data_IF_286892192723
#
_entry.id   IF_286892192723
#
_cell.length_a   1.000
_cell.length_b   1.000
_cell.length_c   1.000
_cell.angle_alpha   90.00
_cell.angle_beta   90.00
_cell.angle_gamma   90.00
#
_symmetry.space_group_name_H-M   'P 1'
#
loop_
_entity.id
_entity.type
_entity.pdbx_description
1 polymer ?
#
# COMPACT_ATOMS: atom_id res chain seq x y z
N UNK A 1 -0.19 12.80 -19.82
CA UNK A 1 -0.40 13.03 -18.62
C UNK A 1 -2.46 13.31 -18.51
N UNK A 2 -2.84 12.71 -18.74
CA UNK A 2 -4.48 12.51 -17.75
C UNK A 2 -4.41 12.17 -17.04
N UNK A 3 -4.94 13.36 -15.73
CA UNK A 3 -4.71 13.12 -14.56
C UNK A 3 -5.42 11.92 -13.85
N UNK A 4 -5.19 11.28 -12.78
CA UNK A 4 -5.52 10.37 -12.08
C UNK A 4 -6.87 10.59 -11.87
N UNK A 5 -7.11 12.10 -11.37
CA UNK A 5 -8.05 12.11 -11.18
C UNK A 5 -9.39 11.91 -12.12
N UNK A 6 -9.18 12.35 -13.71
CA UNK A 6 -10.22 11.81 -14.55
C UNK A 6 -10.85 10.44 -14.45
N UNK A 7 -9.82 9.47 -13.78
CA UNK A 7 -10.43 8.00 -13.83
C UNK A 7 -11.12 7.96 -12.24
N UNK A 8 -10.40 8.61 -11.25
CA UNK A 8 -11.04 8.23 -9.80
C UNK A 8 -12.34 8.89 -9.75
N UNK A 9 -12.83 10.58 -10.20
CA UNK A 9 -13.78 11.35 -9.97
C UNK A 9 -14.61 10.70 -10.77
N UNK A 10 -14.57 10.21 -12.01
CA UNK A 10 -15.94 9.12 -12.34
C UNK A 10 -16.15 7.66 -11.58
N UNK A 11 -15.31 7.24 -10.98
CA UNK A 11 -15.42 6.13 -10.37
C UNK A 11 -16.39 6.62 -8.79
N UNK A 12 -15.73 8.04 -8.35
CA UNK A 12 -16.18 8.45 -7.11
C UNK A 12 -17.73 9.01 -6.91
N UNK A 13 -18.20 9.37 -7.92
CA UNK A 13 -19.72 9.60 -8.31
C UNK A 13 -20.61 8.59 -8.46
N UNK A 14 -20.08 7.20 -8.59
CA UNK A 14 -20.90 6.30 -8.79
C UNK A 14 -21.61 5.35 -7.12
N UNK A 15 -22.97 5.90 -7.06
CA UNK A 15 -23.99 5.14 -6.03
C UNK A 15 -23.60 3.62 -6.04
N UNK A 16 -23.24 3.25 -7.60
CA UNK A 16 -23.67 2.12 -7.85
C UNK A 16 -22.61 0.85 -7.09
N UNK A 17 -21.52 1.02 -6.50
CA UNK A 17 -20.65 0.28 -5.56
C UNK A 17 -21.26 0.02 -3.93
N UNK A 18 -22.35 0.40 -3.42
CA UNK A 18 -22.60 -0.12 -2.60
C UNK A 18 -23.45 -1.30 -2.79
N UNK A 19 -23.02 -2.59 -2.32
CA UNK A 19 -23.92 -4.08 -2.65
C UNK A 19 -24.63 -3.90 -1.85
N UNK A 20 -24.89 -3.36 -0.75
CA UNK A 20 -26.06 -3.07 0.47
C UNK A 20 -27.58 -3.30 -0.37
N UNK A 21 -27.80 -2.54 -1.41
CA UNK A 21 -29.09 -2.68 -1.70
C UNK A 21 -29.70 -4.30 -2.54
N UNK A 22 -28.19 -4.70 -2.59
CA UNK A 22 -28.85 -6.12 -3.33
C UNK A 22 -28.89 -6.95 -2.12
N UNK A 23 -28.86 -6.71 -0.49
CA UNK A 23 -29.68 -7.19 0.37
C UNK A 23 -30.80 -6.71 0.54
N UNK A 24 -31.63 -6.14 0.05
CA UNK A 24 -32.87 -5.58 0.13
C UNK A 24 -33.91 -6.79 -0.53
N UNK A 25 -35.11 -7.18 0.64
CA UNK A 25 -36.23 -8.61 0.44
C UNK A 25 -35.48 -9.44 0.90
N UNK A 26 -33.99 -9.85 0.97
CA UNK A 26 -33.36 -10.80 1.52
C UNK A 26 -33.94 -11.07 3.37
N UNK A 27 -33.58 -12.39 3.47
CA UNK A 27 -33.20 -12.41 5.49
C UNK A 27 -32.04 -11.76 5.62
N UNK A 28 -31.32 -11.64 4.91
CA UNK A 28 -29.87 -10.82 5.93
C UNK A 28 -30.29 -9.47 5.82
N UNK A 29 -30.93 -8.92 4.81
CA UNK A 29 -31.54 -7.27 4.73
C UNK A 29 -30.06 -6.55 4.80
N UNK A 30 -30.24 -4.83 4.64
CA UNK A 30 -29.17 -3.98 4.61
C UNK A 30 -29.06 -3.65 6.37
N UNK A 31 -29.61 -4.21 6.89
CA UNK A 31 -29.01 -3.25 8.64
C UNK A 31 -27.83 -3.83 8.94
N UNK A 32 -27.14 -5.03 8.47
CA UNK A 32 -26.07 -5.16 9.27
C UNK A 32 -24.71 -4.42 8.84
N UNK A 33 -24.86 -3.47 7.71
CA UNK A 33 -24.08 -2.02 7.12
C UNK A 33 -24.44 -1.04 8.24
N UNK A 34 -25.63 -0.89 8.80
CA UNK A 34 -26.06 0.91 9.52
C UNK A 34 -24.95 1.01 10.47
N UNK A 35 -24.58 0.57 11.54
CA UNK A 35 -23.30 0.89 12.14
C UNK A 35 -22.49 1.53 12.09
N UNK A 36 -21.51 0.18 10.50
CA UNK A 36 -20.87 0.85 10.29
C UNK A 36 -20.59 2.23 9.25
N UNK A 37 -21.94 2.86 8.41
CA UNK A 37 -22.01 3.57 7.94
C UNK A 37 -22.60 4.93 9.15
N UNK A 38 -22.99 4.73 10.14
CA UNK A 38 -23.54 5.76 11.12
C UNK A 38 -21.78 5.72 11.67
N UNK A 39 -21.09 4.91 12.00
CA UNK A 39 -19.52 5.01 12.46
C UNK A 39 -18.76 5.71 11.61
N UNK A 40 -18.82 5.57 10.05
CA UNK A 40 -18.10 6.33 9.17
C UNK A 40 -18.63 7.43 9.20
N UNK A 41 -19.55 8.18 8.77
CA UNK A 41 -20.46 9.36 8.99
C UNK A 41 -19.45 9.92 10.42
N UNK A 42 -20.00 9.47 11.33
CA UNK A 42 -19.58 10.14 12.73
C UNK A 42 -17.19 10.35 12.71
N UNK A 43 -16.88 9.93 11.77
CA UNK A 43 -15.15 10.05 11.65
C UNK A 43 -15.27 10.97 10.74
N UNK A 44 -16.18 11.60 9.68
CA UNK A 44 -16.36 11.74 8.43
C UNK A 44 -15.38 11.22 7.54
N UNK A 45 -15.61 9.80 7.20
CA UNK A 45 -14.84 8.76 5.95
C UNK A 45 -15.71 8.12 5.36
N UNK A 46 -17.26 8.41 5.11
CA UNK A 46 -17.82 7.79 4.54
C UNK A 46 -17.76 7.57 3.52
N UNK A 47 -17.37 9.22 2.70
CA UNK A 47 -17.11 9.79 1.51
C UNK A 47 -16.39 8.85 0.54
N UNK A 48 -14.83 8.71 1.90
CA UNK A 48 -14.14 7.94 0.98
C UNK A 48 -14.11 6.24 0.86
N UNK A 49 -15.08 6.06 1.91
CA UNK A 49 -15.10 4.33 1.61
C UNK A 49 -15.34 3.61 0.34
N UNK A 50 -15.63 4.14 -1.01
CA UNK A 50 -15.55 3.58 -2.38
C UNK A 50 -14.30 3.66 -2.86
N UNK A 51 -13.51 4.37 -2.42
CA UNK A 51 -11.71 4.67 -2.45
C UNK A 51 -11.36 4.12 -2.14
N UNK A 52 -11.37 3.62 -0.71
CA UNK A 52 -11.07 2.51 0.41
C UNK A 52 -11.09 1.46 -0.28
N UNK A 53 -12.26 0.71 -0.96
CA UNK A 53 -12.65 -0.40 -1.16
C UNK A 53 -12.04 -0.51 -2.71
N UNK A 54 -11.20 0.04 -3.43
CA UNK A 54 -10.89 0.09 -4.56
C UNK A 54 -9.02 -0.42 -4.29
N UNK A 55 -8.93 0.92 -3.61
CA UNK A 55 -7.39 0.60 -3.06
C UNK A 55 -7.12 -0.59 -2.13
N UNK A 56 -8.26 -1.04 -1.46
CA UNK A 56 -7.74 -2.75 -0.51
C UNK A 56 -7.70 -3.64 -1.74
N UNK A 57 -8.87 -3.73 -2.46
CA UNK A 57 -8.56 -4.56 -3.76
C UNK A 57 -7.32 -4.55 -4.61
N UNK A 58 -6.98 -3.27 -5.11
CA UNK A 58 -5.57 -3.34 -5.53
C UNK A 58 -3.98 -3.02 -4.55
N UNK A 59 -4.21 -3.35 -3.21
CA UNK A 59 -3.43 -3.68 -2.88
C UNK A 59 -3.59 -5.68 -2.67
N UNK A 60 -4.64 -5.89 -2.10
CA UNK A 60 -4.83 -7.33 -1.94
C UNK A 60 -4.53 -7.94 -3.59
N UNK A 61 -4.18 -7.39 -4.33
CA UNK A 61 -3.98 -8.31 -5.99
C UNK A 61 -2.92 -8.45 -5.60
N UNK A 62 -2.02 -7.36 -5.16
CA UNK A 62 -0.24 -7.31 -5.27
C UNK A 62 -0.01 -8.93 -4.22
N UNK A 63 -0.62 -8.43 -2.97
CA UNK A 63 -0.20 -9.32 -1.90
C UNK A 63 -0.44 -10.75 -2.72
N UNK A 64 -1.66 -11.28 -2.99
CA UNK A 64 -2.27 -12.41 -3.07
C UNK A 64 -1.08 -12.90 -4.12
N UNK A 65 -1.05 -12.18 -5.84
CA UNK A 65 -0.35 -12.83 -6.56
C UNK A 65 1.19 -13.02 -6.17
N UNK A 66 1.85 -12.46 -5.30
CA UNK A 66 3.11 -12.53 -4.77
C UNK A 66 3.08 -13.84 -3.63
N UNK A 67 1.91 -13.85 -3.04
CA UNK A 67 1.88 -15.08 -1.93
C UNK A 67 2.03 -16.16 -2.41
N UNK A 68 0.99 -16.10 -3.63
CA UNK A 68 0.65 -17.61 -4.22
C UNK A 68 1.66 -18.15 -5.54
N UNK A 69 2.54 -17.09 -5.79
CA UNK A 69 3.80 -17.30 -6.58
C UNK A 69 5.05 -17.67 -5.59
N UNK A 70 4.99 -17.38 -4.65
CA UNK A 70 5.91 -17.74 -3.65
C UNK A 70 6.13 -19.10 -3.21
N UNK A 71 4.69 -19.15 -2.51
CA UNK A 71 4.11 -20.75 -2.51
C UNK A 71 4.18 -21.62 -3.12
N UNK A 72 3.81 -21.52 -4.83
CA UNK A 72 3.91 -22.51 -5.86
C UNK A 72 5.39 -22.79 -6.03
N UNK A 73 6.14 -21.63 -5.71
CA UNK A 73 7.40 -21.79 -6.24
C UNK A 73 8.15 -22.45 -5.42
N UNK A 74 7.75 -22.44 -3.63
CA UNK A 74 8.44 -23.33 -2.84
C UNK A 74 8.35 -25.01 -2.83
N UNK A 75 9.37 -25.46 -2.99
CA UNK A 75 9.57 -27.03 -3.37
C UNK A 75 9.39 -27.73 -2.17
N UNK A 76 9.09 -27.08 -0.73
CA UNK A 76 8.53 -28.03 0.12
C UNK A 76 6.79 -27.81 0.34
N UNK A 77 6.44 -26.66 -0.59
CA UNK A 77 4.93 -27.01 -0.52
C UNK A 77 3.95 -27.81 -1.46
N UNK A 78 3.47 -28.57 -1.23
CA UNK A 78 3.12 -29.44 -2.45
C UNK A 78 1.06 -29.02 -2.78
N UNK A 79 0.93 -27.74 -2.19
CA UNK A 79 -0.53 -27.21 -2.52
C UNK A 79 -0.68 -25.98 -1.48
N UNK A 80 -1.63 -25.43 -1.77
CA UNK A 80 -2.22 -24.55 -1.01
C UNK A 80 -3.69 -24.20 -0.88
N UNK A 81 -4.51 -24.07 -0.28
CA UNK A 81 -5.90 -23.42 -0.28
C UNK A 81 -6.24 -21.63 0.82
N UNK A 82 -6.01 -21.20 -1.01
CA UNK A 82 -6.44 -19.48 -0.64
C UNK A 82 -7.61 -19.36 0.39
N UNK A 83 -7.72 -18.95 2.01
CA UNK A 83 -8.86 -18.57 2.58
C UNK A 83 -10.07 -17.59 1.65
N UNK A 84 -10.98 -18.07 1.19
CA UNK A 84 -11.97 -17.98 0.70
C UNK A 84 -11.50 -17.44 -0.60
N UNK A 85 -12.19 -17.97 -1.59
CA UNK A 85 -12.45 -18.20 -3.24
C UNK A 85 -13.72 -16.71 -3.05
N UNK A 86 -14.14 -16.32 -2.28
CA UNK A 86 -15.43 -15.35 -2.51
C UNK A 86 -15.36 -14.60 -0.96
N UNK A 87 -15.87 -13.76 -0.97
CA UNK A 87 -15.99 -12.94 0.56
C UNK A 87 -17.33 -13.59 1.18
N UNK A 88 -17.57 -13.52 1.97
CA UNK A 88 -18.46 -14.37 2.80
C UNK A 88 -18.89 -13.31 4.24
N UNK A 89 -20.38 -13.55 4.38
CA UNK A 89 -20.50 -12.44 5.57
C UNK A 89 -20.82 -13.70 6.80
N UNK A 90 -20.17 -14.12 7.77
CA UNK A 90 -20.45 -14.66 8.69
C UNK A 90 -20.88 -14.13 10.43
N UNK A 91 -21.74 -14.03 10.58
CA UNK A 91 -22.87 -13.48 11.60
C UNK A 91 -22.65 -11.73 11.11
N UNK A 92 -22.33 -11.08 12.47
CA UNK A 92 -22.21 -9.43 11.76
C UNK A 92 -20.46 -9.01 11.51
N UNK A 93 -19.89 -9.85 10.82
CA UNK A 93 -18.48 -9.35 10.65
C UNK A 93 -18.35 -10.23 9.21
N UNK A 94 -17.95 -9.05 7.90
CA UNK A 94 -17.56 -10.23 7.07
C UNK A 94 -15.99 -10.64 7.18
N UNK A 95 -15.69 -11.70 6.19
CA UNK A 95 -14.43 -12.21 5.72
C UNK A 95 -13.80 -11.68 4.01
N UNK A 96 -13.70 -10.71 4.06
CA UNK A 96 -13.65 -9.75 2.79
C UNK A 96 -12.52 -10.01 1.85
N UNK A 97 -11.92 -11.40 2.19
CA UNK A 97 -10.33 -12.13 1.92
C UNK A 97 -10.76 -12.33 -0.10
N UNK A 98 -11.85 -12.68 0.04
CA UNK A 98 -11.78 -13.33 -1.39
C UNK A 98 -11.53 -12.68 -2.73
N UNK A 99 -10.65 -13.73 -4.04
CA UNK A 99 -10.90 -13.13 -4.88
C UNK A 99 -12.03 -12.87 -5.67
N UNK A 100 -12.84 -13.38 -5.80
CA UNK A 100 -14.33 -13.17 -5.94
C UNK A 100 -15.23 -12.03 -4.80
N UNK A 101 -15.90 -11.35 -4.54
CA UNK A 101 -17.26 -11.23 -3.62
C UNK A 101 -17.87 -12.01 -3.07
N UNK A 102 -18.98 -11.13 -2.38
CA UNK A 102 -20.08 -12.19 -1.80
C UNK A 102 -21.32 -12.14 -2.70
N UNK A 103 -21.40 -12.21 -4.49
CA UNK A 103 -22.14 -12.27 -5.31
C UNK A 103 -21.43 -13.18 -6.44
N UNK A 104 -20.15 -13.70 -6.26
CA UNK A 104 -19.36 -14.48 -7.29
C UNK A 104 -18.86 -13.55 -8.34
N UNK A 105 -18.93 -12.19 -7.57
CA UNK A 105 -18.42 -11.51 -9.18
C UNK A 105 -16.99 -10.72 -8.56
N UNK A 106 -15.71 -10.88 -9.67
CA UNK A 106 -14.61 -10.45 -9.58
C UNK A 106 -14.28 -8.60 -8.84
N UNK A 107 -13.34 -8.75 -7.80
CA UNK A 107 -13.40 -7.60 -7.23
C UNK A 107 -12.60 -6.70 -7.80
N UNK A 108 -12.39 -5.03 -7.94
CA UNK A 108 -12.39 -4.36 -8.66
C UNK A 108 -10.75 -3.94 -9.40
N UNK A 109 -10.39 -4.54 -10.52
CA UNK A 109 -9.05 -4.28 -11.00
C UNK A 109 -8.93 -5.77 -11.45
N UNK A 110 -9.16 -6.65 -10.84
CA UNK A 110 -9.46 -7.86 -10.91
C UNK A 110 -9.46 -8.96 -12.43
N UNK A 111 -9.28 -9.49 -13.05
CA UNK A 111 -9.61 -10.28 -14.26
C UNK A 111 -9.15 -11.76 -14.06
N UNK A 112 -10.08 -12.48 -14.61
CA UNK A 112 -10.16 -14.25 -15.14
C UNK A 112 -8.83 -14.47 -15.56
N UNK A 113 -7.83 -13.41 -16.60
CA UNK A 113 -6.75 -13.50 -17.33
C UNK A 113 -5.90 -13.39 -16.26
N UNK A 114 -5.76 -12.15 -15.31
CA UNK A 114 -4.94 -11.95 -14.92
C UNK A 114 -4.51 -12.82 -13.36
N UNK A 115 -5.69 -13.56 -12.94
CA UNK A 115 -5.40 -14.47 -12.06
C UNK A 115 -5.14 -16.21 -12.70
N UNK A 116 -5.45 -16.37 -13.79
CA UNK A 116 -5.30 -17.57 -14.68
C UNK A 116 -3.27 -17.51 -14.74
N UNK A 117 -3.34 -16.47 -14.84
CA UNK A 117 -1.51 -16.10 -14.99
C UNK A 117 -0.25 -16.34 -13.64
N UNK A 118 -0.93 -16.16 -12.63
CA UNK A 118 -0.26 -16.56 -11.49
C UNK A 118 -1.34 -17.70 -10.43
N UNK A 119 -2.16 -18.21 -11.01
CA UNK A 119 -2.42 -19.41 -10.05
C UNK A 119 -3.37 -20.71 -11.17
N UNK A 120 -3.05 -20.22 -12.68
CA UNK A 120 -3.87 -21.11 -13.52
C UNK A 120 -3.34 -22.76 -13.50
N UNK A 121 -3.32 -23.98 -14.56
CA UNK A 121 -2.52 -25.12 -14.25
C UNK A 121 -1.43 -25.03 -14.88
N UNK A 122 -0.92 -24.40 -15.52
CA UNK A 122 0.05 -24.17 -15.95
C UNK A 122 1.03 -22.44 -15.50
N UNK A 123 1.92 -22.25 -14.83
CA UNK A 123 2.13 -20.91 -14.68
C UNK A 123 3.61 -20.53 -15.12
N UNK A 124 3.98 -19.66 -15.22
CA UNK A 124 6.14 -18.75 -15.11
C UNK A 124 5.99 -18.51 -13.90
N UNK A 125 6.55 -18.40 -13.19
CA UNK A 125 7.36 -17.90 -11.96
C UNK A 125 8.42 -17.25 -12.18
N UNK A 126 8.39 -16.09 -11.37
CA UNK A 126 10.14 -15.49 -11.21
C UNK A 126 10.35 -14.95 -9.55
N UNK A 127 12.15 -15.92 -9.20
CA UNK A 127 12.44 -16.21 -8.15
C UNK A 127 12.76 -14.46 -7.87
N UNK A 128 12.29 -13.58 -7.31
CA UNK A 128 12.61 -12.23 -7.02
C UNK A 128 12.19 -12.16 -5.16
N UNK A 129 12.60 -12.26 -4.04
CA UNK A 129 12.39 -12.15 -3.19
C UNK A 129 12.83 -10.78 -2.19
N UNK A 130 13.84 -10.04 -2.95
CA UNK A 130 14.46 -8.64 -2.90
C UNK A 130 13.53 -7.83 -2.95
N UNK A 131 13.79 -6.49 -2.30
CA UNK A 131 12.93 -5.02 -2.69
C UNK A 131 12.52 -5.27 -4.50
N UNK A 132 11.86 -4.09 -4.76
CA UNK A 132 11.28 -4.48 -6.18
C UNK A 132 11.90 -2.50 -6.15
N UNK A 133 12.52 -1.99 -5.20
CA UNK A 133 13.15 -0.70 -5.77
C UNK A 133 14.61 -1.02 -6.09
N UNK A 134 15.07 -0.65 -7.36
CA UNK A 134 15.94 -1.04 -8.19
C UNK A 134 16.25 0.22 -8.10
N UNK A 135 18.04 0.41 -8.19
CA UNK A 135 18.98 1.42 -8.60
C UNK A 135 19.12 1.69 -10.05
N UNK A 136 19.34 2.35 -10.48
CA UNK A 136 19.84 2.71 -11.94
C UNK A 136 21.18 1.77 -12.56
N UNK A 137 21.15 1.55 -13.49
CA UNK A 137 22.69 0.84 -14.13
C UNK A 137 22.45 -0.62 -13.03
N UNK A 138 21.88 -0.92 -12.06
CA UNK A 138 21.96 -2.01 -11.51
C UNK A 138 21.77 -3.39 -12.22
N UNK A 139 22.55 -4.02 -12.53
CA UNK A 139 22.51 -5.64 -13.25
C UNK A 139 21.57 -6.76 -12.08
N UNK A 140 20.83 -7.71 -12.29
CA UNK A 140 20.42 -8.59 -11.55
C UNK A 140 19.80 -9.18 -12.73
N UNK A 141 20.31 -10.72 -11.88
CA UNK A 141 19.73 -11.96 -12.09
C UNK A 141 18.44 -12.68 -11.76
N UNK A 142 17.43 -12.71 -12.65
CA UNK A 142 16.13 -13.31 -12.14
C UNK A 142 15.53 -14.72 -12.53
N UNK A 143 15.76 -15.78 -11.59
CA UNK A 143 15.67 -16.83 -11.75
C UNK A 143 14.09 -17.13 -12.44
N UNK A 144 13.64 -17.66 -13.34
CA UNK A 144 12.94 -18.05 -13.87
C UNK A 144 12.36 -19.75 -14.11
N UNK A 145 11.07 -20.18 -13.39
CA UNK A 145 10.30 -21.32 -13.34
C UNK A 145 9.43 -21.39 -14.40
N UNK A 146 9.09 -22.44 -14.54
CA UNK A 146 7.85 -23.19 -15.18
C UNK A 146 7.18 -24.05 -14.03
N UNK A 147 5.64 -24.00 -13.75
CA UNK A 147 5.17 -24.64 -13.22
C UNK A 147 4.24 -25.54 -13.57
N UNK A 148 4.62 -26.38 -14.80
CA UNK A 148 3.58 -26.89 -15.54
C UNK A 148 2.72 -28.14 -14.83
N UNK A 149 1.54 -28.11 -15.28
CA UNK A 149 0.69 -29.33 -14.57
C UNK A 149 -0.15 -30.33 -16.00
N UNK A 150 -0.05 -29.74 -17.06
CA UNK A 150 -0.39 -30.06 -18.20
C UNK A 150 -0.32 -31.58 -18.88
N UNK A 151 -0.59 -32.36 -19.57
CA UNK A 151 -0.05 -33.63 -19.92
C UNK A 151 1.01 -33.94 -20.66
N UNK A 152 1.45 -33.18 -21.70
CA UNK A 152 2.46 -33.24 -22.07
C UNK A 152 4.12 -32.47 -22.01
N UNK A 153 4.80 -33.62 -21.95
CA UNK A 153 6.44 -32.42 -21.75
C UNK A 153 6.80 -31.83 -23.18
N UNK A 154 7.21 -30.75 -23.27
CA UNK A 154 7.57 -30.03 -24.32
C UNK A 154 8.98 -28.60 -24.12
N UNK A 155 9.54 -29.15 -25.11
CA UNK A 155 10.44 -28.00 -25.60
C UNK A 155 9.66 -26.88 -25.96
N UNK A 156 10.33 -25.67 -25.51
CA UNK A 156 9.68 -24.67 -26.07
C UNK A 156 10.82 -23.40 -26.21
N UNK A 157 10.01 -21.85 -26.42
CA UNK A 157 11.10 -20.80 -26.74
C UNK A 157 10.86 -19.97 -25.20
N UNK A 158 11.44 -19.35 -24.15
CA UNK A 158 11.44 -18.52 -23.32
C UNK A 158 11.69 -17.27 -24.08
N UNK A 159 10.88 -16.33 -23.69
CA UNK A 159 11.40 -14.61 -23.87
C UNK A 159 11.09 -14.13 -23.16
N UNK A 160 11.49 -13.07 -22.48
CA UNK A 160 11.12 -12.00 -21.29
C UNK A 160 11.69 -10.69 -22.24
N UNK A 161 11.43 -9.48 -21.84
CA UNK A 161 11.27 -8.09 -21.90
C UNK A 161 10.89 -7.38 -20.75
N UNK A 162 11.96 -6.22 -20.29
CA UNK A 162 12.13 -5.64 -19.26
C UNK A 162 11.20 -4.26 -20.15
N UNK A 163 9.64 -3.81 -19.71
CA UNK A 163 9.02 -2.84 -20.58
C UNK A 163 9.00 -1.58 -19.70
N UNK A 164 9.44 -0.50 -20.36
CA UNK A 164 9.03 1.02 -19.98
C UNK A 164 7.45 1.14 -19.65
N UNK A 165 7.04 2.77 -19.12
CA UNK A 165 5.72 3.17 -18.88
C UNK A 165 4.77 2.94 -20.36
N UNK A 166 5.34 2.79 -21.27
CA UNK A 166 4.90 3.06 -22.42
C UNK A 166 4.73 2.09 -23.45
N UNK A 167 5.06 0.92 -22.87
CA UNK A 167 5.24 -0.60 -23.46
C UNK A 167 6.65 -0.80 -23.60
N UNK A 168 7.10 0.00 -24.31
CA UNK A 168 8.53 -0.14 -25.27
C UNK A 168 9.32 -1.00 -24.46
N UNK A 169 10.38 -2.59 -25.03
CA UNK A 169 11.45 -3.10 -24.24
C UNK A 169 12.40 -2.25 -24.43
N UNK A 170 12.81 -1.87 -23.19
CA UNK A 170 14.62 -1.63 -22.57
C UNK A 170 15.28 -2.32 -22.59
N UNK A 171 15.20 -3.83 -22.06
CA UNK A 171 16.12 -4.65 -22.40
C UNK A 171 15.23 -6.49 -22.99
N UNK A 172 15.61 -7.14 -23.65
CA UNK A 172 15.32 -7.73 -24.26
C UNK A 172 15.78 -9.14 -23.84
N UNK A 173 15.27 -10.39 -23.79
CA UNK A 173 16.23 -11.94 -23.57
C UNK A 173 15.18 -12.99 -24.40
N UNK A 174 15.77 -13.84 -25.12
CA UNK A 174 15.32 -14.94 -26.08
C UNK A 174 16.10 -16.34 -25.45
N UNK A 175 15.60 -17.73 -25.45
CA UNK A 175 16.49 -18.50 -25.33
C UNK A 175 15.40 -19.52 -25.48
N UNK A 176 16.22 -20.71 -26.11
CA UNK A 176 15.25 -21.84 -26.65
C UNK A 176 15.77 -22.73 -25.00
N UNK A 177 14.32 -23.78 -24.42
CA UNK A 177 14.48 -24.60 -23.74
C UNK A 177 13.96 -25.94 -24.02
N UNK A 178 15.40 -26.90 -23.60
CA UNK A 178 14.77 -28.06 -23.75
C UNK A 178 13.17 -28.69 -23.44
N UNK A 179 12.67 -29.86 -23.40
CA UNK A 179 11.86 -30.30 -22.73
C UNK A 179 11.54 -30.02 -21.56
N UNK A 180 10.56 -29.72 -20.93
CA UNK A 180 10.41 -29.28 -19.50
C UNK A 180 9.07 -30.74 -19.00
N UNK A 181 9.30 -31.13 -18.35
CA UNK A 181 8.66 -31.66 -16.93
C UNK A 181 7.57 -31.57 -16.46
N UNK A 182 6.54 -32.01 -16.62
CA UNK A 182 5.16 -32.21 -16.14
C UNK A 182 4.85 -32.59 -14.75
N UNK A 183 3.94 -31.94 -13.97
CA UNK A 183 3.60 -32.23 -12.71
C UNK A 183 4.34 -31.69 -11.61
N UNK A 184 5.43 -30.62 -11.96
CA UNK A 184 6.44 -30.43 -10.98
C UNK A 184 6.58 -28.71 -11.68
N UNK A 185 7.35 -28.03 -10.17
CA UNK A 185 7.94 -26.90 -10.69
C UNK A 185 9.77 -26.56 -11.07
N UNK A 186 9.51 -26.32 -12.57
CA UNK A 186 11.75 -26.67 -13.41
C UNK A 186 11.65 -24.96 -13.35
N UNK A 187 13.12 -25.07 -12.89
CA UNK A 187 13.68 -24.24 -12.92
C UNK A 187 14.21 -24.08 -14.58
N UNK A 188 14.31 -22.71 -15.14
CA UNK A 188 14.10 -22.12 -16.45
C UNK A 188 15.45 -21.40 -16.55
N UNK A 189 15.95 -20.76 -17.73
CA UNK A 189 17.42 -20.43 -17.43
C UNK A 189 16.66 -18.63 -16.93
N UNK A 190 17.75 -18.04 -16.12
CA UNK A 190 17.20 -16.54 -15.81
C UNK A 190 17.57 -15.80 -16.49
N UNK A 191 16.72 -14.88 -16.12
CA UNK A 191 16.65 -13.29 -17.02
C UNK A 191 17.60 -12.30 -16.24
N UNK A 192 19.03 -12.31 -17.36
CA UNK A 192 19.83 -11.62 -16.93
C UNK A 192 19.47 -9.89 -17.44
N UNK A 193 19.14 -9.31 -16.70
CA UNK A 193 18.30 -7.60 -16.80
C UNK A 193 19.59 -6.45 -16.24
N UNK A 194 19.76 -5.62 -17.57
CA UNK A 194 20.37 -4.31 -16.99
C UNK A 194 19.31 -3.22 -16.99
N UNK A 195 19.35 -2.87 -15.81
CA UNK A 195 17.77 -1.69 -15.01
C UNK A 195 19.10 -0.13 -16.16
N UNK A 196 18.10 0.04 -17.02
CA UNK A 196 18.51 1.18 -17.75
C UNK A 196 18.76 2.41 -16.65
N UNK A 197 19.91 3.32 -17.79
CA UNK A 197 19.75 4.84 -16.91
C UNK A 197 19.03 5.69 -17.24
N UNK A 198 18.43 5.92 -15.89
CA UNK A 198 17.31 7.18 -15.73
C UNK A 198 17.89 8.40 -14.81
N UNK A 199 17.27 9.24 -15.40
CA UNK A 199 17.00 10.55 -14.87
C UNK A 199 16.11 10.70 -13.94
N UNK A 200 14.29 10.27 -13.89
CA UNK A 200 13.55 10.30 -12.92
C UNK A 200 13.37 8.73 -12.82
N UNK A 201 12.55 8.71 -11.56
CA UNK A 201 12.02 7.73 -10.85
C UNK A 201 10.68 6.79 -12.15
N UNK A 202 11.24 5.27 -12.33
CA UNK A 202 10.14 4.95 -13.65
C UNK A 202 9.71 3.77 -12.71
N UNK A 203 8.49 3.01 -13.45
CA UNK A 203 8.23 1.83 -13.24
C UNK A 203 8.34 0.92 -14.29
N UNK A 204 9.25 0.17 -14.11
CA UNK A 204 9.92 -0.93 -15.35
C UNK A 204 8.55 -2.34 -15.25
N UNK A 205 8.18 -2.84 -16.09
CA UNK A 205 7.27 -4.27 -16.04
C UNK A 205 8.16 -5.25 -16.67
N UNK A 206 8.78 -6.35 -15.73
CA UNK A 206 9.59 -7.39 -16.77
C UNK A 206 8.18 -8.30 -17.06
N UNK A 207 8.06 -8.43 -18.21
CA UNK A 207 7.13 -9.90 -18.62
C UNK A 207 8.31 -10.98 -19.23
N UNK A 208 7.71 -11.84 -18.86
CA UNK A 208 8.34 -13.45 -19.06
C UNK A 208 7.17 -14.47 -20.01
N UNK A 209 7.42 -14.79 -20.94
CA UNK A 209 6.64 -15.83 -21.57
C UNK A 209 6.90 -16.90 -22.32
N UNK A 210 6.60 -17.94 -22.11
CA UNK A 210 6.79 -18.95 -22.77
C UNK A 210 6.16 -19.36 -23.71
N UNK A 211 6.26 -19.89 -25.01
CA UNK A 211 5.74 -20.45 -25.88
C UNK A 211 6.20 -22.07 -26.77
N UNK A 212 5.32 -22.91 -26.44
CA UNK A 212 5.49 -24.56 -26.82
C UNK A 212 4.34 -25.04 -27.79
N UNK A 213 4.20 -25.42 -28.67
CA UNK A 213 3.36 -26.31 -29.38
C UNK A 213 1.92 -25.88 -29.11
N UNK A 214 1.98 -26.07 -27.89
CA UNK A 214 0.77 -26.39 -27.27
C UNK A 214 -0.11 -25.48 -26.37
N UNK A 215 1.24 -24.32 -26.04
CA UNK A 215 0.58 -22.89 -25.00
C UNK A 215 1.41 -22.19 -25.26
N UNK A 216 0.90 -21.25 -24.74
CA UNK A 216 1.68 -19.71 -24.29
C UNK A 216 1.54 -19.33 -22.66
N UNK A 217 2.05 -19.46 -22.26
CA UNK A 217 2.46 -18.86 -20.74
C UNK A 217 2.94 -17.52 -20.90
N UNK A 218 2.11 -16.39 -19.99
CA UNK A 218 2.35 -15.42 -19.55
C UNK A 218 2.16 -15.31 -18.37
N UNK A 219 3.76 -14.24 -17.80
CA UNK A 219 3.88 -13.92 -16.22
C UNK A 219 4.03 -12.41 -16.38
N UNK A 220 4.21 -11.67 -15.69
CA UNK A 220 4.27 -10.25 -15.50
C UNK A 220 4.92 -9.60 -13.70
N UNK A 221 5.58 -9.15 -13.75
CA UNK A 221 6.44 -8.53 -12.45
C UNK A 221 6.86 -6.61 -12.24
N UNK A 222 6.33 -5.92 -11.71
CA UNK A 222 6.78 -4.73 -11.70
C UNK A 222 8.06 -4.27 -10.82
N UNK A 223 8.93 -3.54 -11.28
CA UNK A 223 10.22 -3.01 -10.55
C UNK A 223 9.85 -1.47 -10.21
N UNK A 224 10.46 -0.84 -9.90
CA UNK A 224 10.43 0.73 -9.73
C UNK A 224 11.60 1.08 -9.67
N UNK A 225 12.15 1.66 -10.67
CA UNK A 225 13.72 1.78 -10.88
C UNK A 225 14.40 3.42 -10.80
N UNK A 226 15.36 3.66 -9.67
CA UNK A 226 15.12 4.42 -8.86
C UNK A 226 16.91 5.37 -9.39
N UNK A 227 16.61 6.84 -10.22
CA UNK A 227 18.16 7.30 -10.03
C UNK A 227 18.68 7.81 -8.57
N UNK A 228 19.46 8.01 -8.52
CA UNK A 228 20.88 8.83 -7.79
C UNK A 228 20.02 9.66 -6.98
N UNK A 229 19.10 9.79 -5.62
CA UNK A 229 18.43 11.13 -5.33
C UNK A 229 19.90 12.24 -5.41
N UNK A 230 19.05 13.23 -5.28
CA UNK A 230 19.57 14.70 -5.63
C UNK A 230 19.56 14.99 -4.31
N UNK A 231 20.48 15.14 -3.50
CA UNK A 231 20.72 15.93 -2.20
C UNK A 231 20.45 17.53 -2.33
N UNK A 232 19.40 17.75 -1.82
CA UNK A 232 19.22 19.56 -1.82
C UNK A 232 20.31 20.19 -1.60
N UNK A 233 21.04 20.92 -1.96
CA UNK A 233 22.15 21.80 -0.97
C UNK A 233 21.58 23.08 -0.43
N UNK A 234 22.01 22.63 0.98
CA UNK A 234 21.86 23.31 2.24
C UNK A 234 20.69 23.95 2.51
N UNK A 235 19.14 23.22 2.42
CA UNK A 235 18.03 24.23 2.64
C UNK A 235 17.94 24.82 4.22
N UNK A 236 17.37 26.04 4.32
CA UNK A 236 17.36 26.63 5.33
C UNK A 236 15.99 25.28 6.71
N UNK A 237 15.44 24.41 6.00
CA UNK A 237 14.73 23.57 6.59
C UNK A 237 15.53 22.42 7.45
N UNK A 238 14.68 22.19 8.71
CA UNK A 238 15.24 21.14 9.56
C UNK A 238 15.00 20.12 9.63
N UNK A 239 15.49 18.71 9.48
CA UNK A 239 15.12 17.43 9.56
C UNK A 239 15.86 16.99 10.62
N UNK A 240 14.48 16.35 11.62
CA UNK A 240 15.03 15.95 12.80
C UNK A 240 14.11 14.72 12.35
N UNK A 241 14.60 14.05 14.16
CA UNK A 241 13.85 12.58 14.76
C UNK A 241 12.31 12.94 15.52
N UNK A 242 12.96 13.99 16.01
CA UNK A 242 12.16 13.87 17.77
C UNK A 242 11.97 15.58 17.54
N UNK A 243 10.68 16.24 17.56
CA UNK A 243 10.54 17.54 18.19
C UNK A 243 10.74 17.96 20.00
N UNK A 244 12.44 18.07 20.12
CA UNK A 244 13.08 18.39 21.18
C UNK A 244 12.83 19.90 21.19
N UNK A 245 12.64 20.27 22.57
CA UNK A 245 12.37 21.66 23.14
C UNK A 245 13.13 22.89 22.17
N UNK A 246 14.46 22.84 21.53
CA UNK A 246 15.18 23.67 20.53
C UNK A 246 14.53 23.86 19.16
N UNK A 247 13.93 22.50 18.93
CA UNK A 247 13.14 22.46 17.60
C UNK A 247 12.02 22.74 17.54
N UNK A 248 10.97 22.65 18.98
CA UNK A 248 9.67 23.68 18.74
C UNK A 248 9.67 24.87 18.69
N UNK A 249 10.81 25.13 19.40
CA UNK A 249 10.93 26.89 19.56
C UNK A 249 11.23 27.41 18.53
N UNK A 250 12.06 26.80 17.23
CA UNK A 250 12.43 27.24 15.77
C UNK A 250 11.14 26.84 15.47
N UNK A 251 10.24 25.63 15.19
CA UNK A 251 9.08 25.64 14.55
C UNK A 251 8.05 26.81 15.16
N UNK A 252 8.09 27.17 16.34
CA UNK A 252 7.20 28.29 16.76
C UNK A 252 7.61 29.55 16.41
N UNK A 253 8.67 29.73 16.15
CA UNK A 253 9.69 31.01 15.58
C UNK A 253 9.54 31.41 14.35
N UNK A 254 8.86 30.32 12.91
CA UNK A 254 8.56 30.52 11.80
C UNK A 254 9.32 29.54 11.13
N UNK A 255 10.33 28.46 11.65
CA UNK A 255 11.49 27.55 11.07
C UNK A 255 10.05 26.73 10.22
N UNK A 256 11.01 26.15 9.01
CA UNK A 256 10.16 24.86 8.42
C UNK A 256 10.90 23.54 8.89
N UNK A 257 9.92 22.62 9.44
CA UNK A 257 10.50 20.96 9.85
C UNK A 257 9.88 20.47 9.13
N UNK A 258 11.09 19.10 9.30
CA UNK A 258 10.47 18.11 8.83
C UNK A 258 10.69 17.17 9.72
N UNK A 259 9.68 16.31 10.60
CA UNK A 259 10.11 15.45 11.34
C UNK A 259 9.91 14.14 10.62
N UNK A 260 11.03 13.24 10.85
CA UNK A 260 10.66 11.60 10.14
C UNK A 260 10.66 11.12 11.73
N UNK A 261 9.73 10.47 12.07
CA UNK A 261 8.68 9.69 13.03
C UNK A 261 7.60 10.13 13.75
N UNK A 262 7.25 9.29 14.44
CA UNK A 262 5.96 9.64 14.72
C UNK A 262 5.77 10.22 16.16
N UNK A 263 6.70 10.36 16.87
CA UNK A 263 7.01 11.37 18.40
C UNK A 263 6.85 12.95 17.68
N UNK A 264 5.96 13.57 18.55
CA UNK A 264 5.29 13.09 19.52
C UNK A 264 3.79 12.70 19.54
N UNK A 265 3.22 12.53 18.36
CA UNK A 265 2.06 11.48 18.03
C UNK A 265 1.75 10.46 18.46
N UNK A 266 0.32 10.16 18.91
CA UNK A 266 -0.19 8.61 18.90
C UNK A 266 0.26 7.84 17.62
N UNK A 267 0.46 7.04 17.54
CA UNK A 267 0.72 5.69 16.12
C UNK A 267 0.81 4.77 16.39
N UNK A 268 -0.16 3.77 15.26
CA UNK A 268 0.32 2.48 15.34
C UNK A 268 0.86 2.12 13.95
N UNK A 269 1.47 0.77 14.07
CA UNK A 269 2.49 0.21 13.37
C UNK A 269 1.91 -0.26 12.14
N UNK A 270 2.68 0.13 11.09
CA UNK A 270 2.13 0.10 9.65
C UNK A 270 2.90 -1.52 9.10
N UNK A 271 2.92 -1.90 7.82
CA UNK A 271 3.03 -3.44 7.33
C UNK A 271 2.53 -3.37 6.11
N UNK A 272 3.30 -4.01 4.89
CA UNK A 272 2.96 -4.22 3.82
C UNK A 272 2.36 -5.78 3.27
N UNK A 273 1.44 -6.28 3.70
CA UNK A 273 0.97 -7.56 3.83
C UNK A 273 -0.88 -7.70 3.77
N UNK A 274 -1.06 -8.97 3.27
CA UNK A 274 -2.07 -8.95 2.69
C UNK A 274 -3.56 -9.00 3.65
N UNK A 275 -4.61 -8.88 3.20
CA UNK A 275 -5.65 -8.54 4.33
C UNK A 275 -5.30 -8.99 5.36
N UNK A 276 -5.76 -8.98 6.40
CA UNK A 276 -5.82 -9.44 7.97
C UNK A 276 -7.31 -9.86 8.24
N UNK A 277 -7.85 -10.76 7.32
CA UNK A 277 -9.30 -11.63 7.23
C UNK A 277 -9.98 -11.70 8.04
N UNK A 278 -10.73 -10.21 8.84
CA UNK A 278 -11.38 -9.56 9.47
C UNK A 278 -10.89 -9.68 11.23
N UNK A 279 -9.70 -9.74 11.21
CA UNK A 279 -8.43 -9.05 12.39
C UNK A 279 -9.22 -7.19 12.34
N UNK A 280 -9.14 -7.11 13.73
CA UNK A 280 -9.05 -5.63 14.05
C UNK A 280 -7.49 -4.72 14.35
N UNK A 281 -6.75 -4.98 13.94
CA UNK A 281 -5.73 -4.66 13.47
C UNK A 281 -4.60 -4.48 12.55
N UNK A 282 -3.70 -3.62 12.27
CA UNK A 282 -3.32 -3.72 10.99
C UNK A 282 -4.52 -2.62 9.69
N UNK A 283 -3.62 -2.36 8.93
CA UNK A 283 -3.91 -1.47 7.61
C UNK A 283 -4.16 -2.26 6.08
N UNK A 284 -5.43 -1.81 6.09
CA UNK A 284 -6.01 -2.30 4.41
C UNK A 284 -6.00 -1.95 3.28
N UNK A 285 -5.77 -0.84 3.29
CA UNK A 285 -5.14 -0.05 2.32
C UNK A 285 -4.67 1.12 2.29
N UNK A 286 -3.82 1.82 1.09
CA UNK A 286 -3.26 3.04 1.46
C UNK A 286 -4.33 4.04 0.59
N UNK A 287 -4.24 5.63 0.56
CA UNK A 287 -4.71 6.19 0.18
C UNK A 287 -3.55 7.63 -0.01
N UNK A 288 -3.52 7.96 -1.06
CA UNK A 288 -1.84 8.76 -1.55
C UNK A 288 -2.70 9.84 -2.21
N UNK A 289 -2.80 11.14 -1.74
CA UNK A 289 -3.42 12.39 -1.95
C UNK A 289 -1.98 12.86 -3.47
N UNK A 290 -3.16 13.90 -4.33
CA UNK A 290 -2.40 14.61 -5.22
C UNK A 290 -1.98 16.04 -4.46
N UNK A 291 -0.40 15.63 -4.33
CA UNK A 291 0.19 16.29 -3.82
C UNK A 291 1.64 16.78 -4.00
N UNK A 292 2.19 17.93 -4.48
CA UNK A 292 3.19 17.94 -4.65
C UNK A 292 4.48 17.70 -4.28
N UNK A 293 4.48 17.21 -3.19
CA UNK A 293 5.68 16.54 -2.77
C UNK A 293 5.72 14.75 -3.43
N UNK A 294 4.12 14.26 -3.67
CA UNK A 294 3.68 13.26 -3.84
C UNK A 294 4.42 12.86 -5.08
N UNK A 295 4.26 13.86 -6.02
CA UNK A 295 4.14 14.19 -7.81
C UNK A 295 5.82 13.62 -7.77
N UNK A 296 6.57 13.87 -6.81
CA UNK A 296 7.92 13.70 -6.91
C UNK A 296 7.91 11.91 -6.80
N UNK A 297 7.81 11.29 -6.14
CA UNK A 297 7.38 9.97 -5.74
C UNK A 297 6.18 9.17 -6.57
N UNK A 298 6.40 8.27 -7.80
CA UNK A 298 5.71 7.85 -8.70
C UNK A 298 4.85 6.70 -7.77
N UNK A 299 3.42 7.03 -8.35
CA UNK A 299 2.28 5.92 -7.72
C UNK A 299 0.86 6.59 -8.42
N UNK A 300 0.39 5.45 -8.21
CA UNK A 300 -1.42 5.35 -8.90
C UNK A 300 -1.88 5.94 -7.81
N UNK A 301 -1.98 6.58 -6.25
CA UNK A 301 -2.69 6.61 -5.59
C UNK A 301 -2.78 5.68 -4.24
N UNK A 302 -2.39 4.71 -4.30
CA UNK A 302 -2.08 4.12 -3.56
C UNK A 302 -0.52 3.03 -3.31
N UNK A 303 -0.40 2.86 -2.35
CA UNK A 303 1.39 2.48 -1.96
C UNK A 303 1.13 0.79 -2.87
N UNK A 304 1.94 0.69 -3.71
CA UNK A 304 2.36 -0.38 -4.53
C UNK A 304 4.21 -0.62 -4.10
N UNK A 305 4.88 -2.14 -4.48
CA UNK A 305 6.10 -2.43 -3.81
C UNK A 305 6.97 -1.48 -3.60
N UNK A 306 7.07 -0.11 -3.90
CA UNK A 306 8.02 0.67 -3.92
C UNK A 306 7.78 1.51 -2.01
N UNK A 307 6.52 1.32 -1.94
CA UNK A 307 6.28 1.90 -0.08
C UNK A 307 6.73 0.41 0.55
N UNK A 308 6.58 -1.18 0.19
CA UNK A 308 6.92 -1.92 1.13
C UNK A 308 7.74 -1.99 2.36
N UNK A 309 9.05 -1.95 1.73
CA UNK A 309 10.15 -1.37 2.94
C UNK A 309 9.83 0.04 3.52
N UNK A 310 8.72 0.73 3.05
CA UNK A 310 8.62 2.09 4.20
C UNK A 310 7.78 2.27 4.90
N UNK A 311 6.64 1.11 4.22
CA UNK A 311 5.30 0.42 5.71
C UNK A 311 5.84 -0.21 6.51
N UNK A 312 6.96 -0.93 6.29
CA UNK A 312 7.67 -1.99 7.16
C UNK A 312 8.12 -1.34 7.97
N UNK A 313 8.45 -1.48 9.51
CA UNK A 313 8.93 -0.88 10.31
C UNK A 313 8.67 0.93 10.53
N UNK A 314 7.53 1.41 9.63
CA UNK A 314 7.14 2.33 9.56
C UNK A 314 5.69 2.53 10.57
N UNK A 315 5.06 3.53 10.70
CA UNK A 315 3.56 3.81 11.73
C UNK A 315 3.03 4.76 11.05
N UNK A 316 1.79 4.81 11.57
CA UNK A 316 0.63 5.74 10.76
C UNK A 316 -0.15 6.33 12.40
N UNK A 317 0.10 7.63 12.43
CA UNK A 317 -0.15 9.03 13.75
C UNK A 317 -2.00 8.31 13.02
N UNK A 318 -2.67 8.49 14.30
CA UNK A 318 -3.89 8.20 14.94
C UNK A 318 -4.89 10.09 14.97
N UNK A 319 -5.48 9.78 14.12
CA UNK A 319 -5.88 11.48 14.82
C UNK A 319 -7.80 11.40 14.87
N UNK A 320 -7.86 10.09 15.45
CA UNK A 320 -9.49 10.21 16.19
C UNK A 320 -9.66 11.22 17.57
N UNK A 321 -8.57 10.90 18.16
CA UNK A 321 -8.33 11.47 19.17
C UNK A 321 -7.88 13.34 19.65
N UNK A 322 -6.87 13.44 18.10
CA UNK A 322 -6.35 14.46 17.95
C UNK A 322 -7.34 15.71 17.64
N UNK A 323 -7.22 16.55 17.68
CA UNK A 323 -8.01 18.05 18.06
C UNK A 323 -6.77 18.84 17.06
N UNK A 324 -6.76 18.05 15.59
CA UNK A 324 -6.51 18.65 14.35
C UNK A 324 -7.15 17.90 12.98
N UNK A 325 -6.91 19.00 12.24
CA UNK A 325 -7.33 18.64 11.05
C UNK A 325 -7.12 17.16 10.47
N UNK A 326 -7.95 16.52 9.83
CA UNK A 326 -7.25 14.88 9.18
C UNK A 326 -7.32 15.12 7.48
N UNK A 327 -6.19 15.62 7.06
CA UNK A 327 -5.67 16.04 5.55
C UNK A 327 -4.44 15.32 5.25
N UNK A 328 -4.29 14.63 5.84
CA UNK A 328 -2.98 13.21 5.25
C UNK A 328 -2.72 13.54 3.47
N UNK A 329 -1.27 13.56 3.54
CA UNK A 329 -1.06 12.95 2.21
C UNK A 329 -0.52 12.05 1.77
N UNK A 330 -0.85 11.38 2.69
CA UNK A 330 -0.38 9.59 2.81
C UNK A 330 -1.65 9.10 3.96
N UNK A 331 -2.77 8.25 3.93
CA UNK A 331 -3.59 8.40 4.53
C UNK A 331 -3.54 6.50 4.82
N UNK A 332 -3.43 6.10 5.82
CA UNK A 332 -3.43 4.42 6.37
C UNK A 332 -4.86 4.31 6.52
N UNK A 333 -5.44 3.30 5.64
CA UNK A 333 -6.80 2.48 5.96
C UNK A 333 -6.62 1.79 7.39
N UNK A 334 -7.63 1.85 8.36
CA UNK A 334 -7.82 0.81 9.05
C UNK A 334 -8.60 -0.19 8.52
N UNK A 335 -8.61 -0.93 9.78
CA UNK A 335 -9.52 -2.28 9.38
C UNK A 335 -10.81 -1.71 9.36
N UNK A 336 -11.78 -2.52 9.01
CA UNK A 336 -13.30 -2.10 8.62
C UNK A 336 -13.92 -2.31 9.91
N UNK A 337 -13.14 -3.27 11.03
CA UNK A 337 -13.49 -3.28 12.06
C UNK A 337 -13.38 -2.18 13.58
N UNK A 338 -12.06 -1.60 12.96
CA UNK A 338 -12.00 -0.47 13.83
C UNK A 338 -11.50 0.93 12.99
N UNK A 339 -12.95 2.00 13.00
CA UNK A 339 -12.88 2.89 12.21
C UNK A 339 -11.89 4.15 12.54
N UNK A 340 -10.82 4.50 12.06
CA UNK A 340 -9.61 5.19 12.55
C UNK A 340 -9.21 5.99 11.33
N UNK A 341 -8.94 7.47 11.78
CA UNK A 341 -7.91 8.08 11.24
C UNK A 341 -6.64 8.20 11.25
N UNK A 342 -6.34 7.77 10.10
CA UNK A 342 -4.60 7.48 10.10
C UNK A 342 -4.18 7.75 9.16
N UNK A 343 -2.78 8.45 9.54
CA UNK A 343 -1.99 9.46 8.32
C UNK A 343 -0.74 9.10 8.77
N UNK A 344 -0.10 8.80 7.66
CA UNK A 344 1.86 8.40 7.45
C UNK A 344 2.47 9.50 6.82
N UNK A 345 1.98 10.70 6.47
CA UNK A 345 2.85 11.88 5.50
C UNK A 345 1.69 12.84 5.93
N UNK A 346 1.43 13.87 6.67
CA UNK A 346 1.09 15.34 6.91
C UNK A 346 1.59 16.47 6.95
N UNK A 347 1.04 17.67 6.70
CA UNK A 347 1.51 19.11 7.24
C UNK A 347 0.79 19.66 7.86
N UNK A 348 0.90 21.05 8.66
CA UNK A 348 0.09 21.84 9.47
C UNK A 348 1.04 23.39 9.64
N UNK A 349 0.36 24.19 9.62
CA UNK A 349 1.24 25.48 9.91
C UNK A 349 1.10 25.19 11.60
N UNK A 350 2.20 26.05 12.20
CA UNK A 350 1.84 25.86 13.54
C UNK A 350 3.08 27.29 13.82
N UNK A 351 1.93 27.88 15.02
CA UNK A 351 2.46 29.43 14.91
C UNK A 351 2.54 29.95 14.01
N UNK A 352 4.27 30.40 13.56
CA UNK A 352 4.41 30.96 12.31
C UNK A 352 5.90 29.87 11.48
N UNK A 353 5.79 28.54 12.31
CA UNK A 353 6.42 27.48 11.28
C UNK A 353 5.15 26.79 10.22
N UNK A 354 6.07 25.66 10.00
CA UNK A 354 5.25 24.68 8.77
C UNK A 354 6.23 23.47 9.44
N UNK A 355 5.50 22.59 9.94
CA UNK A 355 5.55 21.07 10.23
C UNK A 355 5.35 20.29 8.85
N UNK A 356 6.03 19.28 8.53
CA UNK A 356 6.23 18.56 7.52
C UNK A 356 6.52 17.05 8.47
N UNK A 357 5.11 15.83 8.30
CA UNK A 357 5.45 14.86 9.61
C UNK A 357 5.97 13.33 8.44
N UNK A 358 6.46 12.62 8.54
CA UNK A 358 6.83 11.86 7.57
C UNK A 358 7.10 10.47 8.51
N UNK A 359 6.00 9.39 9.00
CA UNK A 359 6.18 8.58 10.11
C UNK A 359 6.57 6.93 9.40
N UNK A 360 6.61 6.74 7.77
CA UNK A 360 6.92 5.81 7.49
C UNK A 360 8.55 5.78 7.73
N UNK A 361 9.46 4.56 7.62
CA UNK A 361 10.38 3.73 7.62
C UNK A 361 10.94 4.56 6.56
N UNK A 362 12.45 4.73 6.58
CA UNK A 362 13.46 5.66 5.54
C UNK A 362 14.61 4.63 5.76
N UNK A 363 14.34 3.62 5.05
CA UNK A 363 15.93 2.50 5.08
C UNK A 363 17.41 3.31 4.32
N UNK A 364 18.49 3.40 4.76
CA UNK A 364 19.35 3.97 3.72
C UNK A 364 20.41 3.26 3.00
N UNK A 365 19.42 1.96 2.86
CA UNK A 365 19.69 1.51 1.61
C UNK A 365 19.08 1.02 0.62
N UNK A 366 17.71 1.57 0.75
CA UNK A 366 16.80 1.53 -0.33
C UNK A 366 16.59 2.80 -0.75
N UNK A 367 16.75 2.61 -2.49
CA UNK A 367 16.66 4.02 -3.23
C UNK A 367 15.51 4.77 -2.92
N UNK A 368 14.07 4.12 -2.84
CA UNK A 368 13.06 4.39 -2.65
C UNK A 368 12.87 5.72 -1.54
N UNK A 369 13.69 4.80 -0.38
CA UNK A 369 13.47 5.53 0.81
C UNK A 369 14.33 7.07 0.90
N UNK A 370 15.80 6.61 0.01
CA UNK A 370 16.37 7.90 -0.28
C UNK A 370 15.81 8.94 -1.30
N UNK A 371 15.10 8.71 -2.15
CA UNK A 371 14.41 9.51 -3.03
C UNK A 371 13.77 10.48 -2.14
N UNK A 372 12.61 9.55 -1.25
CA UNK A 372 11.45 9.87 -0.87
C UNK A 372 12.40 10.97 0.49
N UNK A 373 13.48 10.54 1.22
CA UNK A 373 13.96 11.69 2.37
C UNK A 373 13.95 13.01 1.09
N UNK A 374 15.33 12.38 0.26
CA UNK A 374 15.44 13.36 -0.67
C UNK A 374 14.03 14.97 -1.19
N UNK A 375 12.64 14.05 -1.47
CA UNK A 375 11.56 14.64 -1.60
C UNK A 375 11.10 15.43 -1.16
N UNK A 376 11.08 15.13 0.30
CA UNK A 376 10.79 15.48 1.91
C UNK A 376 11.51 16.98 2.24
N UNK A 377 12.71 16.89 1.74
CA UNK A 377 13.78 18.05 2.43
C UNK A 377 13.74 19.05 1.01
N UNK A 378 13.24 18.88 -0.16
CA UNK A 378 12.95 19.85 -0.92
C UNK A 378 11.68 20.31 -1.15
N UNK A 379 10.70 19.16 -1.17
CA UNK A 379 9.59 20.03 -0.42
C UNK A 379 9.44 21.03 0.35
N UNK A 380 9.88 20.86 1.48
CA UNK A 380 9.85 21.27 2.42
C UNK A 380 10.84 22.77 2.36
N UNK A 381 11.64 23.08 1.98
CA UNK A 381 12.93 24.21 0.76
C UNK A 381 12.09 24.78 0.23
N UNK A 382 10.94 24.25 -0.34
CA UNK A 382 10.53 25.23 -1.42
C UNK A 382 9.15 26.44 -1.64
N UNK A 383 8.86 27.19 -2.37
CA UNK A 383 7.82 27.48 -1.72
C UNK A 383 6.56 26.69 -1.87
N UNK A 384 6.74 25.92 -2.46
CA UNK A 384 4.88 24.69 -2.67
C UNK A 384 4.84 24.37 -1.37
N UNK A 385 5.72 24.35 -0.06
CA UNK A 385 5.19 23.93 1.11
C UNK A 385 4.77 25.40 1.66
N UNK A 386 2.97 25.22 2.18
CA UNK A 386 2.03 26.31 2.38
C UNK A 386 1.11 25.00 3.14
N UNK A 387 1.28 24.05 3.85
CA UNK A 387 -0.14 24.13 4.81
C UNK A 387 -1.02 24.50 4.83
N UNK A 388 -2.44 23.23 4.61
CA UNK A 388 -3.38 24.39 4.43
C UNK A 388 -4.26 24.46 5.48
N UNK A 389 -4.10 23.80 6.83
CA UNK A 389 -4.77 23.83 7.95
C UNK A 389 -3.53 24.48 9.30
N UNK A 390 -4.29 24.80 10.08
CA UNK A 390 -2.77 25.36 11.59
C UNK A 390 -3.51 23.75 12.53
N UNK A 391 -2.09 23.32 12.93
CA UNK A 391 -2.05 22.59 14.35
C UNK A 391 -2.05 23.81 15.53
N UNK A 392 -2.94 24.08 16.69
CA UNK A 392 -2.86 25.21 17.26
C UNK A 392 -1.88 24.13 18.42
N UNK A 393 -1.10 25.56 18.49
CA UNK A 393 0.78 25.18 19.53
C UNK A 393 0.39 24.34 21.26
N UNK A 394 -0.68 24.99 21.33
CA UNK A 394 -0.49 23.83 22.65
C UNK A 394 -1.32 22.42 22.64
N UNK A 395 -1.94 21.99 21.47
CA UNK A 395 -1.88 20.37 21.09
C UNK A 395 -1.00 20.48 20.58
N UNK A 396 0.44 20.73 20.39
CA UNK A 396 1.58 20.28 19.90
C UNK A 396 2.07 20.21 21.40
N UNK A 397 2.07 21.43 22.08
CA UNK A 397 2.84 21.63 23.28
C UNK A 397 2.09 20.42 24.44
N UNK A 398 0.42 19.86 24.26
CA UNK A 398 0.01 18.90 25.37
C UNK A 398 1.10 17.72 24.75
N UNK A 399 0.97 17.22 23.41
CA UNK A 399 1.10 16.21 22.67
C UNK A 399 3.19 15.86 23.50
N UNK A 400 3.82 16.90 23.37
CA UNK A 400 4.89 16.71 23.35
C UNK A 400 5.53 16.54 25.44
N UNK A 401 4.45 16.77 25.97
CA UNK A 401 4.66 16.70 27.38
C UNK A 401 3.63 15.12 27.82
N UNK A 402 2.56 14.74 27.11
CA UNK A 402 2.19 13.58 27.12
C UNK A 402 2.79 12.32 26.64
N UNK A 403 3.86 12.44 25.65
CA UNK A 403 5.10 11.62 25.11
C UNK A 403 5.35 10.40 25.86
N UNK A 404 4.94 10.32 27.04
CA UNK A 404 5.51 8.84 27.79
C UNK A 404 4.67 7.80 27.72
N UNK A 405 2.90 8.05 27.38
CA UNK A 405 2.44 6.91 27.09
C UNK A 405 1.13 7.27 26.55
N UNK A 406 1.00 7.21 25.36
CA UNK A 406 -0.69 7.08 24.58
C UNK A 406 -0.95 5.97 24.14
N UNK A 407 -1.57 5.09 24.50
CA UNK A 407 -1.74 3.82 24.42
C UNK A 407 -2.89 4.25 23.53
N UNK A 408 -3.03 3.06 22.02
CA UNK A 408 -4.36 3.31 21.56
C UNK A 408 -4.73 2.19 21.60
N UNK A 409 -6.54 2.42 21.73
CA UNK A 409 -7.47 0.87 22.14
C UNK A 409 -7.24 -0.01 21.17
N UNK A 410 -7.27 -1.42 21.43
CA UNK A 410 -7.17 -2.39 20.15
C UNK A 410 -8.29 -4.02 20.22
N UNK A 411 -9.26 -3.28 21.03
CA UNK A 411 -10.94 -3.60 21.23
C UNK A 411 -11.07 -3.93 19.86
N UNK A 412 -12.01 -5.22 20.03
CA UNK A 412 -12.37 -5.82 18.41
C UNK A 412 -13.73 -5.54 17.99
N UNK A 413 -14.17 -5.53 16.91
CA UNK A 413 -15.77 -5.45 16.15
C UNK A 413 -16.50 -4.09 16.12
N UNK A 414 -15.50 -2.97 16.82
CA UNK A 414 -16.22 -1.60 17.19
C UNK A 414 -16.42 -0.71 15.66
N UNK A 415 -16.24 -1.39 14.82
CA UNK A 415 -16.64 -0.70 13.38
C UNK A 415 -18.20 -1.09 13.24
N UNK A 416 -19.09 -2.18 13.58
CA UNK A 416 -20.06 -2.83 13.46
C UNK A 416 -21.16 -2.71 14.65
N UNK A 417 -20.65 -2.53 16.07
CA UNK A 417 -21.21 -1.80 17.19
C UNK A 417 -21.20 -0.59 17.74
N UNK A 418 -21.72 0.31 17.53
CA UNK A 418 -21.50 1.79 18.30
C UNK A 418 -20.84 1.41 19.13
N UNK A 419 -21.59 0.35 20.45
CA UNK A 419 -21.64 0.52 21.93
C UNK A 419 -20.23 0.19 21.73
N UNK A 420 -19.71 -0.80 21.21
CA UNK A 420 -18.28 -1.19 21.50
C UNK A 420 -17.00 0.12 21.54
N UNK A 421 -17.91 1.06 20.91
CA UNK A 421 -16.60 2.54 20.98
C UNK A 421 -16.14 3.41 22.73
N UNK A 422 -16.50 2.70 23.15
CA UNK A 422 -16.60 3.14 24.65
C UNK A 422 -15.14 2.35 24.93
N UNK A 423 -14.31 3.55 24.71
CA UNK A 423 -13.13 3.39 25.95
C UNK A 423 -13.52 3.85 27.16
N UNK A 424 -13.29 2.43 28.19
CA UNK A 424 -14.01 2.53 29.65
C UNK A 424 -13.03 3.62 30.41
N UNK A 425 -13.65 4.78 29.91
CA UNK A 425 -13.55 5.74 31.70
C UNK A 425 -14.71 5.26 31.86
N UNK A 426 -14.44 4.20 33.17
CA UNK A 426 -15.17 4.49 34.10
C UNK A 426 -13.70 4.87 35.71
N UNK A 427 -13.38 5.82 35.67
CA UNK A 427 -12.44 6.44 37.18
C UNK A 427 -13.77 6.38 38.03
N UNK A 428 -14.02 4.61 39.13
CA UNK A 428 -14.95 4.36 39.95
C UNK A 428 -14.47 5.51 41.08
N UNK A 429 -15.16 6.44 41.61
CA UNK A 429 -14.53 6.85 42.80
C UNK A 429 -14.31 5.57 43.98
N UNK A 430 -12.56 6.12 44.50
CA UNK A 430 -12.95 4.93 45.48
C UNK A 430 -13.68 5.84 46.48
N UNK A 431 -14.47 4.88 46.84
CA UNK A 431 -15.37 5.16 48.21
C UNK A 431 -14.59 4.06 49.17
#
# INVERSE_FOLDING_TARGET
MVSCQGRCTAILRDKKHSRANRYEGTRIGTGMFDSLRRNLAREGLLERATLYYINSCAWSRLARKHNMETARRCRYVNGYDFLGGIDCHWHRVGYPCGVLNEFYELKPGDTEADILRYNGESVLLMGWEQSRNIATGTAIDIPLFASIYGVHKQSGRLSWALLDETGRPVATGTRDVPEIPTGCTTPLPSAHILFPDLTNPALLTLEVSLETPERQLRNSRSFWCWPAAIQPETSATIVVDALKPGTLARLKAGAPIVLLGPGPFAALPTSFQPSCAGRANGNLATVIADHPLLNRFPNNGWCDWQFAPLLEGGSAVVFNQLDAPFLPMLEVVSSFKTIRKQGAIFEYNVGDGRLLVCTLNLPEDDPAALWLKAALAKYAASAQFRPKDTLPEHVLDDLCEAATTQTVATGTDQGFDERAQVTRRREMPLG
#
